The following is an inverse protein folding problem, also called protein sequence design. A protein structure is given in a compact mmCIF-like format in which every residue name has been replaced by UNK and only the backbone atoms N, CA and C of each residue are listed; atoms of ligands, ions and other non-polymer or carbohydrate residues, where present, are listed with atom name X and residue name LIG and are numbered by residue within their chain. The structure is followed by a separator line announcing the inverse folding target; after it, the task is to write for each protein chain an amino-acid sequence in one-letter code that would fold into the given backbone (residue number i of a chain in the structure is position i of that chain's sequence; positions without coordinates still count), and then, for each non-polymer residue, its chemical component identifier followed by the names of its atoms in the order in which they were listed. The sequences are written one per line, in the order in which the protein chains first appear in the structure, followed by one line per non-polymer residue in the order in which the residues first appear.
data_IF_701538537267
#
_entry.id   IF_701538537267
#
_cell.length_a   1.000
_cell.length_b   1.000
_cell.length_c   1.000
_cell.angle_alpha   90.00
_cell.angle_beta   90.00
_cell.angle_gamma   90.00
#
_symmetry.space_group_name_H-M   'P 1'
#
loop_
_entity.id
_entity.type
_entity.pdbx_description
1 polymer ?
#
# COMPACT_ATOMS: atom_id res chain seq x y z
N UNK A 1 17.24 15.89 -17.89
CA UNK A 1 17.09 15.27 -18.37
C UNK A 1 15.02 15.13 -18.26
N UNK A 2 14.95 15.68 -18.25
CA UNK A 2 13.00 15.91 -18.28
C UNK A 2 12.43 14.52 -18.74
N UNK A 3 11.89 13.46 -17.85
CA UNK A 3 11.31 11.85 -18.53
C UNK A 3 10.06 12.37 -19.76
N UNK A 4 10.03 12.51 -20.56
CA UNK A 4 9.18 12.61 -21.68
C UNK A 4 7.78 11.41 -20.69
N UNK A 5 6.85 12.11 -19.91
CA UNK A 5 5.70 11.58 -19.61
C UNK A 5 4.68 11.96 -20.90
N UNK A 6 4.21 11.29 -21.86
CA UNK A 6 3.16 11.10 -22.68
C UNK A 6 1.83 11.18 -21.68
N UNK A 7 1.53 10.60 -21.03
CA UNK A 7 0.42 10.48 -19.91
C UNK A 7 0.33 11.27 -18.85
N UNK A 8 -0.38 11.88 -17.74
CA UNK A 8 -0.60 11.96 -16.70
C UNK A 8 -1.08 10.73 -15.79
N UNK A 9 0.01 10.34 -14.55
CA UNK A 9 -0.01 10.08 -13.52
C UNK A 9 -0.68 10.35 -12.34
N UNK A 10 -0.79 11.94 -12.05
CA UNK A 10 -1.94 12.31 -10.96
C UNK A 10 -2.79 11.73 -10.98
N UNK A 11 -3.24 11.52 -9.78
CA UNK A 11 -4.27 10.42 -8.76
C UNK A 11 -5.74 11.56 -8.00
N UNK A 12 -5.26 12.85 -8.11
CA UNK A 12 -5.80 13.86 -7.36
C UNK A 12 -6.98 14.54 -7.64
N UNK A 13 -8.14 14.65 -7.57
CA UNK A 13 -9.54 15.07 -7.90
C UNK A 13 -10.06 16.62 -6.77
N UNK A 14 -10.08 17.56 -7.40
CA UNK A 14 -10.12 18.85 -6.86
C UNK A 14 -9.58 19.18 -5.69
N UNK A 15 -7.89 18.87 -5.45
CA UNK A 15 -7.03 19.23 -4.65
C UNK A 15 -7.17 17.65 -2.90
N UNK A 16 -8.51 17.26 -3.24
CA UNK A 16 -8.88 16.64 -1.51
C UNK A 16 -8.96 14.96 -1.73
N UNK A 17 -9.41 14.78 -3.38
CA UNK A 17 -9.54 13.32 -3.59
C UNK A 17 -8.89 12.84 -4.52
N UNK A 18 -8.45 11.41 -4.41
CA UNK A 18 -7.21 10.52 -4.88
C UNK A 18 -8.30 9.38 -5.54
N UNK A 19 -8.17 9.23 -6.64
CA UNK A 19 -8.88 7.65 -7.41
C UNK A 19 -7.86 6.58 -7.08
N UNK A 20 -8.46 5.32 -7.17
CA UNK A 20 -7.09 4.06 -6.99
C UNK A 20 -6.65 3.60 -8.31
N UNK A 21 -6.93 4.29 -9.35
CA UNK A 21 -6.59 4.14 -10.67
C UNK A 21 -4.94 4.61 -11.28
N UNK A 22 -4.41 4.77 -11.96
CA UNK A 22 -2.90 5.14 -12.38
C UNK A 22 -2.95 6.72 -12.62
N UNK A 23 -4.34 7.39 -12.90
CA UNK A 23 -4.57 8.87 -13.15
C UNK A 23 -5.74 9.21 -12.83
N UNK A 24 -6.27 10.08 -12.31
CA UNK A 24 -7.58 10.90 -12.01
C UNK A 24 -8.07 11.05 -13.33
N UNK A 25 -7.40 11.28 -15.00
CA UNK A 25 -7.91 11.85 -16.06
C UNK A 25 -7.30 11.06 -16.98
N UNK A 26 -7.82 11.05 -18.40
CA UNK A 26 -6.85 10.99 -19.72
C UNK A 26 -6.95 9.01 -19.89
N UNK A 27 -5.78 9.02 -20.65
CA UNK A 27 -5.94 7.67 -21.33
C UNK A 27 -5.69 6.21 -19.65
N UNK A 28 -4.79 6.78 -18.37
CA UNK A 28 -4.77 5.93 -17.35
C UNK A 28 -5.78 6.29 -16.52
N UNK A 29 -6.64 6.48 -16.64
CA UNK A 29 -8.30 6.73 -15.73
C UNK A 29 -8.99 5.61 -16.08
N UNK A 30 -8.08 4.36 -16.83
CA UNK A 30 -8.91 3.32 -16.65
C UNK A 30 -9.56 2.60 -15.13
N UNK A 31 -10.86 2.21 -15.30
CA UNK A 31 -11.75 1.35 -13.98
C UNK A 31 -11.94 0.10 -14.82
N UNK A 32 -12.66 -0.67 -13.76
CA UNK A 32 -13.04 -2.26 -14.22
C UNK A 32 -14.56 -1.71 -15.12
N UNK A 33 -15.37 -0.99 -14.84
CA UNK A 33 -16.78 -0.14 -15.11
C UNK A 33 -15.89 0.44 -16.88
N UNK A 34 -15.17 0.96 -16.96
CA UNK A 34 -14.26 1.67 -18.09
C UNK A 34 -13.05 1.24 -18.35
N UNK A 35 -12.73 -0.01 -18.81
CA UNK A 35 -11.56 -0.90 -18.99
C UNK A 35 -10.52 -0.27 -19.96
N UNK A 36 -9.01 -0.48 -19.87
CA UNK A 36 -8.68 0.15 -20.93
C UNK A 36 -8.51 -0.57 -22.17
N UNK A 37 -8.83 0.30 -23.28
CA UNK A 37 -8.92 -0.13 -24.64
C UNK A 37 -8.03 -1.14 -25.32
N UNK A 38 -6.59 -1.45 -24.04
CA UNK A 38 -5.56 -2.43 -24.93
C UNK A 38 -4.83 -2.61 -24.14
N UNK A 39 -4.30 -3.71 -24.47
CA UNK A 39 -2.98 -4.40 -23.33
C UNK A 39 -1.83 -3.39 -23.22
N UNK A 40 -2.03 -2.63 -24.62
CA UNK A 40 -0.70 -1.40 -23.87
C UNK A 40 -0.86 -0.53 -23.20
N UNK A 41 -1.83 -0.39 -22.32
CA UNK A 41 -1.67 0.24 -21.35
C UNK A 41 -1.04 -0.25 -19.80
N UNK A 42 -1.11 -1.46 -19.89
CA UNK A 42 0.00 -2.17 -18.76
C UNK A 42 1.34 -2.34 -19.14
N UNK A 43 2.20 -1.94 -20.31
CA UNK A 43 3.03 -2.04 -20.86
C UNK A 43 4.11 -1.01 -19.44
N UNK A 44 4.04 -1.17 -18.43
CA UNK A 44 4.44 -0.29 -17.81
C UNK A 44 6.19 0.40 -17.72
N UNK A 45 6.75 -0.40 -18.39
CA UNK A 45 8.28 0.28 -19.26
C UNK A 45 7.81 2.01 -19.60
N UNK A 46 6.98 1.80 -20.44
CA UNK A 46 6.69 2.68 -21.52
C UNK A 46 5.55 3.98 -20.68
N UNK A 47 4.51 3.20 -19.91
CA UNK A 47 3.25 4.03 -18.94
C UNK A 47 3.71 4.43 -18.10
N UNK A 48 5.18 4.16 -16.92
CA UNK A 48 5.31 4.52 -15.94
C UNK A 48 6.83 4.39 -15.68
N UNK A 49 7.81 4.63 -16.93
CA UNK A 49 9.05 4.34 -16.51
C UNK A 49 9.91 4.87 -15.37
N UNK A 50 9.18 5.90 -15.07
CA UNK A 50 10.04 6.36 -13.72
C UNK A 50 10.18 5.65 -12.10
N UNK A 51 9.32 4.31 -12.02
CA UNK A 51 9.49 3.03 -11.40
C UNK A 51 10.74 1.97 -11.47
N UNK A 52 10.85 2.38 -12.71
CA UNK A 52 12.04 1.10 -13.28
C UNK A 52 13.60 1.59 -12.93
N UNK A 53 14.26 0.75 -12.35
CA UNK A 53 15.53 1.10 -12.23
C UNK A 53 16.16 1.54 -13.25
N UNK A 54 17.30 2.91 -13.22
CA UNK A 54 17.88 3.24 -14.57
C UNK A 54 18.85 2.14 -15.48
N UNK A 55 19.01 1.19 -14.30
CA UNK A 55 20.05 0.10 -15.00
C UNK A 55 18.96 -0.65 -16.34
N UNK A 56 17.41 -0.76 -15.84
CA UNK A 56 16.47 -1.38 -16.56
C UNK A 56 16.40 -0.95 -17.79
N UNK A 57 16.73 -2.34 -19.05
CA UNK A 57 16.30 -1.74 -20.38
C UNK A 57 14.58 -0.78 -20.58
N UNK A 58 14.37 0.13 -20.56
CA UNK A 58 13.24 0.29 -20.49
C UNK A 58 12.48 0.21 -22.37
N UNK A 59 13.48 -0.38 -22.94
CA UNK A 59 12.78 -0.88 -24.65
C UNK A 59 12.35 -2.27 -24.13
N UNK A 60 12.60 -3.21 -23.07
CA UNK A 60 11.81 -4.59 -22.83
C UNK A 60 10.07 -4.02 -22.75
N UNK A 61 9.53 -5.32 -22.91
CA UNK A 61 8.06 -4.89 -22.64
C UNK A 61 7.95 -5.36 -21.03
N UNK A 62 7.41 -4.84 -20.15
CA UNK A 62 7.47 -5.52 -18.81
C UNK A 62 5.59 -4.82 -18.52
N UNK A 63 5.35 -5.96 -18.63
CA UNK A 63 3.49 -5.94 -17.94
C UNK A 63 3.48 -6.13 -16.65
N UNK A 64 2.32 -5.49 -16.19
CA UNK A 64 2.42 -4.86 -14.91
C UNK A 64 3.99 -4.87 -14.52
N UNK A 65 4.49 -4.36 -14.67
CA UNK A 65 6.24 -4.94 -14.83
C UNK A 65 6.60 -6.29 -14.53
N UNK A 66 6.01 -7.46 -14.87
CA UNK A 66 6.38 -8.68 -15.13
C UNK A 66 7.31 -8.44 -16.35
N UNK A 67 8.56 -9.61 -16.46
CA UNK A 67 8.75 -9.41 -17.53
C UNK A 67 8.21 -10.47 -18.70
N UNK A 68 7.12 -11.18 -18.24
CA UNK A 68 6.52 -12.09 -19.00
C UNK A 68 4.65 -11.85 -18.93
N UNK A 69 4.15 -11.97 -19.71
CA UNK A 69 2.73 -11.59 -19.79
C UNK A 69 2.02 -12.75 -18.96
N UNK A 70 2.57 -14.02 -18.97
CA UNK A 70 1.78 -15.17 -18.33
C UNK A 70 2.16 -15.26 -16.73
N UNK A 71 2.90 -14.18 -16.39
CA UNK A 71 2.94 -14.00 -15.08
C UNK A 71 2.34 -13.04 -14.08
N UNK A 72 1.69 -12.43 -15.37
CA UNK A 72 0.61 -11.30 -14.60
C UNK A 72 -1.04 -11.85 -15.66
N UNK A 73 -1.00 -13.43 -16.06
CA UNK A 73 -2.24 -13.98 -16.94
C UNK A 73 -3.16 -13.41 -15.79
N UNK A 74 -3.47 -13.95 -14.72
CA UNK A 74 -4.86 -13.33 -14.05
C UNK A 74 -5.54 -11.81 -14.37
N UNK A 75 -4.31 -10.96 -14.28
CA UNK A 75 -4.30 -9.68 -14.58
C UNK A 75 -5.26 -9.78 -15.96
N UNK A 76 -4.48 -10.09 -16.84
CA UNK A 76 -4.99 -9.97 -18.27
C UNK A 76 -6.42 -10.51 -18.03
N UNK A 77 -6.61 -11.17 -17.97
CA UNK A 77 -7.63 -12.39 -18.04
C UNK A 77 -8.76 -11.50 -17.36
N UNK A 78 -8.88 -11.12 -15.92
CA UNK A 78 -9.48 -10.10 -15.65
C UNK A 78 -10.08 -8.71 -16.03
N UNK A 79 -8.77 -8.32 -17.15
CA UNK A 79 -9.35 -6.70 -17.60
C UNK A 79 -9.77 -7.39 -18.86
N UNK A 80 -9.43 -8.52 -19.60
CA UNK A 80 -10.24 -9.16 -20.91
C UNK A 80 -11.78 -9.30 -20.36
N UNK A 81 -12.10 -10.18 -19.32
CA UNK A 81 -13.66 -9.89 -18.77
C UNK A 81 -14.35 -8.91 -19.02
N UNK A 82 -13.87 -7.49 -18.10
CA UNK A 82 -14.22 -6.55 -18.14
C UNK A 82 -14.13 -5.80 -19.53
N UNK A 83 -13.37 -6.00 -20.44
CA UNK A 83 -13.86 -5.30 -21.61
C UNK A 83 -15.04 -5.97 -22.32
N UNK A 84 -15.35 -7.77 -22.04
CA UNK A 84 -16.08 -8.20 -22.86
C UNK A 84 -17.71 -7.95 -22.13
N UNK A 85 -16.98 -6.63 -21.06
CA UNK A 85 -18.54 -7.27 -20.34
C UNK A 85 -19.04 -8.48 -19.68
N UNK A 86 -18.52 -9.34 -19.59
CA UNK A 86 -18.38 -11.12 -19.24
C UNK A 86 -18.08 -11.22 -17.79
N UNK A 87 -19.05 -11.37 -16.34
CA UNK A 87 -18.24 -11.79 -15.55
C UNK A 87 -18.82 -10.31 -14.58
N UNK A 88 -19.08 -10.67 -13.76
CA UNK A 88 -19.00 -9.14 -12.81
C UNK A 88 -17.66 -9.69 -11.81
N UNK A 89 -16.49 -9.57 -12.14
CA UNK A 89 -15.73 -8.91 -11.13
C UNK A 89 -16.91 -7.81 -10.21
N UNK A 90 -17.67 -8.14 -9.41
CA UNK A 90 -18.25 -7.22 -8.80
C UNK A 90 -17.82 -6.49 -7.88
N UNK A 91 -17.97 -5.18 -7.71
CA UNK A 91 -17.30 -4.45 -7.34
C UNK A 91 -17.73 -4.16 -6.07
N UNK A 92 -16.99 -4.70 -5.02
CA UNK A 92 -17.82 -4.78 -3.32
C UNK A 92 -16.99 -3.34 -2.78
N UNK A 93 -15.61 -2.76 -3.10
CA UNK A 93 -15.59 -1.77 -2.63
C UNK A 93 -14.97 -1.07 -3.56
N UNK A 94 -14.91 0.57 -3.59
CA UNK A 94 -14.62 1.51 -4.18
C UNK A 94 -14.69 2.88 -3.41
N UNK A 95 -13.56 2.81 -2.97
CA UNK A 95 -13.73 4.26 -2.29
C UNK A 95 -12.60 4.77 -2.82
N UNK A 96 -12.69 6.28 -3.06
CA UNK A 96 -12.30 7.10 -3.22
C UNK A 96 -11.09 7.94 -2.14
N UNK A 97 -9.76 7.56 -1.95
CA UNK A 97 -9.32 8.41 -1.18
C UNK A 97 -9.38 10.05 -0.77
N UNK A 98 -9.15 10.60 0.53
CA UNK A 98 -9.62 11.91 0.50
C UNK A 98 -8.97 12.47 1.96
N UNK A 99 -8.58 13.17 1.73
CA UNK A 99 -7.27 14.44 2.83
C UNK A 99 -8.54 15.58 3.53
N UNK A 100 -8.13 15.59 4.46
CA UNK A 100 -8.55 16.37 5.21
C UNK A 100 -7.68 16.97 6.68
N UNK A 101 -7.67 18.21 6.89
CA UNK A 101 -6.76 18.28 8.06
C UNK A 101 -6.12 17.04 9.21
N UNK A 102 -7.45 16.43 9.00
CA UNK A 102 -7.44 15.33 10.60
C UNK A 102 -7.64 14.06 9.93
N UNK A 103 -7.36 13.47 8.82
CA UNK A 103 -8.07 12.29 8.04
C UNK A 103 -7.06 11.91 7.04
N UNK A 104 -6.84 10.81 6.62
CA UNK A 104 -6.20 10.37 5.17
C UNK A 104 -6.98 9.14 5.08
N UNK A 105 -7.60 9.03 3.84
CA UNK A 105 -8.63 7.90 3.25
C UNK A 105 -7.56 7.63 2.32
N UNK A 106 -7.24 6.57 2.47
CA UNK A 106 -6.34 6.00 0.73
C UNK A 106 -6.97 5.20 -0.26
N UNK A 107 -6.87 5.55 -1.55
CA UNK A 107 -8.17 5.32 -2.08
C UNK A 107 -7.70 3.52 -2.53
N UNK A 108 -8.83 2.83 -2.23
CA UNK A 108 -9.07 1.23 -2.76
C UNK A 108 -10.32 1.08 -3.40
N UNK A 109 -9.96 0.07 -4.63
CA UNK A 109 -11.25 -0.78 -4.96
C UNK A 109 -10.97 -2.05 -5.15
N UNK A 110 -12.07 -2.82 -4.71
CA UNK A 110 -11.95 -4.28 -4.37
C UNK A 110 -13.00 -5.44 -5.17
N UNK A 111 -12.88 -5.78 -6.21
CA UNK A 111 -13.33 -6.65 -7.07
C UNK A 111 -13.43 -8.05 -6.73
N UNK A 112 -14.45 -9.07 -6.63
CA UNK A 112 -14.79 -10.90 -6.14
C UNK A 112 -14.45 -11.54 -7.56
N UNK A 113 -14.30 -12.88 -7.29
CA UNK A 113 -14.83 -13.48 -8.05
C UNK A 113 -13.44 -13.67 -9.22
N UNK A 114 -12.24 -13.08 -8.81
CA UNK A 114 -11.23 -13.06 -9.45
C UNK A 114 -10.33 -14.29 -9.04
N UNK A 115 -10.01 -15.02 -10.29
CA UNK A 115 -9.14 -16.18 -9.98
C UNK A 115 -7.92 -16.05 -9.56
N UNK A 116 -7.18 -16.72 -8.80
CA UNK A 116 -5.39 -16.90 -8.71
C UNK A 116 -5.35 -17.99 -9.56
N UNK A 117 -3.75 -18.15 -9.53
CA UNK A 117 -3.03 -19.07 -10.98
C UNK A 117 -3.24 -20.35 -10.65
N UNK A 118 -3.79 -20.65 -9.20
CA UNK A 118 -4.13 -22.01 -8.51
C UNK A 118 -5.42 -22.25 -9.19
N UNK A 119 -6.58 -21.53 -9.43
CA UNK A 119 -8.30 -21.33 -10.02
C UNK A 119 -8.65 -21.14 -8.83
N UNK A 120 -8.54 -20.72 -7.63
CA UNK A 120 -8.77 -19.84 -5.97
C UNK A 120 -10.08 -18.78 -6.58
N UNK A 121 -11.03 -18.76 -6.11
CA UNK A 121 -11.80 -17.34 -6.18
C UNK A 121 -11.12 -16.35 -5.07
N UNK A 122 -11.21 -15.20 -5.16
CA UNK A 122 -10.92 -14.31 -4.28
C UNK A 122 -10.94 -12.72 -4.37
N UNK A 123 -10.52 -11.73 -3.87
CA UNK A 123 -10.74 -10.49 -4.27
C UNK A 123 -9.42 -9.83 -5.06
N UNK A 124 -9.57 -9.18 -5.93
CA UNK A 124 -8.20 -8.12 -6.66
C UNK A 124 -9.10 -6.65 -6.19
N UNK A 125 -7.94 -6.70 -5.30
CA UNK A 125 -7.53 -4.59 -4.58
C UNK A 125 -6.20 -4.67 -5.77
N UNK A 126 -7.05 -3.52 -6.33
CA UNK A 126 -6.51 -2.49 -6.43
C UNK A 126 -6.31 -0.90 -6.36
N UNK A 127 -4.73 -0.53 -6.38
CA UNK A 127 -4.29 1.14 -5.65
C UNK A 127 -3.07 1.91 -6.44
N UNK A 128 -3.34 2.54 -7.47
CA UNK A 128 -2.66 3.19 -8.26
C UNK A 128 -1.50 2.19 -9.04
N UNK A 129 -2.33 1.72 -9.53
CA UNK A 129 -1.53 0.32 -10.96
C UNK A 129 -1.02 -0.60 -9.90
N UNK A 130 -0.84 -0.67 -8.56
CA UNK A 130 -0.67 -1.94 -7.80
C UNK A 130 -1.70 -2.80 -8.11
N UNK A 131 -1.47 -4.68 -7.56
CA UNK A 131 -2.67 -5.28 -7.82
C UNK A 131 -2.59 -6.34 -6.86
N UNK A 132 -3.36 -6.38 -6.01
CA UNK A 132 -2.89 -7.79 -5.24
C UNK A 132 -4.55 -8.53 -5.06
N UNK A 133 -4.10 -9.84 -5.25
CA UNK A 133 -4.92 -11.21 -4.78
C UNK A 133 -4.93 -11.03 -3.64
N UNK A 134 -6.06 -11.51 -2.81
CA UNK A 134 -6.82 -12.17 -1.61
C UNK A 134 -7.41 -13.15 -1.50
N UNK A 135 -7.34 -14.28 -1.20
CA UNK A 135 -8.33 -14.74 -0.33
C UNK A 135 -9.70 -14.34 0.04
N UNK A 136 -10.73 -15.00 -0.18
CA UNK A 136 -12.44 -14.15 0.48
C UNK A 136 -12.10 -15.35 2.02
N UNK A 137 -11.42 -16.19 2.28
CA UNK A 137 -11.05 -16.74 3.45
C UNK A 137 -10.33 -16.00 4.57
N UNK A 138 -9.42 -15.70 4.08
CA UNK A 138 -8.29 -14.31 4.77
C UNK A 138 -9.17 -12.97 5.13
N UNK A 139 -9.90 -12.42 3.66
CA UNK A 139 -10.45 -11.25 4.14
C UNK A 139 -11.98 -11.10 3.92
N UNK A 140 -13.09 -12.01 4.68
CA UNK A 140 -14.14 -11.83 4.29
C UNK A 140 -14.72 -10.15 4.95
N UNK A 141 -13.98 -9.38 5.63
CA UNK A 141 -14.58 -8.05 5.52
C UNK A 141 -14.42 -6.81 4.80
N UNK A 142 -13.73 -7.34 3.74
CA UNK A 142 -13.76 -6.59 2.65
C UNK A 142 -14.99 -5.71 2.25
N UNK A 143 -15.97 -6.56 1.80
CA UNK A 143 -17.39 -5.44 1.34
C UNK A 143 -17.92 -4.63 2.41
N UNK A 144 -17.50 -4.81 3.76
CA UNK A 144 -18.08 -3.77 4.80
C UNK A 144 -16.74 -2.88 5.13
N UNK A 145 -15.61 -2.51 4.04
CA UNK A 145 -14.59 -2.03 3.94
C UNK A 145 -13.77 -1.68 4.93
N UNK A 146 -13.07 -3.09 6.05
CA UNK A 146 -12.37 -3.41 6.72
C UNK A 146 -11.62 -4.42 6.13
N UNK A 147 -10.55 -4.86 7.11
CA UNK A 147 -9.22 -5.49 6.26
C UNK A 147 -8.56 -6.29 7.95
N UNK A 148 -8.29 -7.49 7.62
CA UNK A 148 -7.59 -7.71 8.50
C UNK A 148 -5.63 -7.83 8.45
N UNK A 149 -4.94 -8.03 9.17
CA UNK A 149 -3.53 -7.64 8.67
C UNK A 149 -2.79 -8.56 10.04
N UNK A 150 -2.08 -9.08 9.26
CA UNK A 150 -1.16 -10.34 10.00
C UNK A 150 0.13 -10.28 9.54
N UNK A 151 0.82 -10.19 11.01
CA UNK A 151 2.29 -9.53 11.14
C UNK A 151 2.67 -10.93 12.66
N UNK A 152 3.73 -11.52 12.30
CA UNK A 152 4.90 -11.90 13.10
C UNK A 152 5.98 -10.82 13.38
N UNK A 153 6.48 -11.52 14.36
CA UNK A 153 7.15 -10.47 15.15
C UNK A 153 8.53 -11.04 15.71
N UNK A 154 8.70 -12.82 14.82
CA UNK A 154 9.90 -13.88 15.04
C UNK A 154 9.49 -14.80 16.32
N UNK A 155 10.96 -14.42 17.05
CA UNK A 155 11.01 -15.13 18.11
C UNK A 155 10.83 -14.25 19.18
N UNK A 156 10.60 -12.78 19.04
CA UNK A 156 10.28 -12.11 20.02
C UNK A 156 8.63 -12.15 20.26
N UNK A 157 8.90 -11.97 21.70
CA UNK A 157 8.00 -12.01 22.87
C UNK A 157 6.95 -11.17 23.26
N UNK A 158 7.72 -9.72 22.54
CA UNK A 158 7.07 -8.38 22.50
C UNK A 158 6.85 -7.50 21.48
N UNK A 159 5.64 -7.22 21.16
CA UNK A 159 5.26 -5.80 19.94
C UNK A 159 5.11 -4.68 20.54
N UNK A 160 5.80 -3.44 19.82
CA UNK A 160 5.59 -2.25 20.65
C UNK A 160 4.76 -1.86 19.30
N UNK A 161 3.06 -1.56 19.62
CA UNK A 161 2.14 -0.71 18.59
C UNK A 161 1.84 0.13 18.91
N UNK A 162 2.11 1.47 18.00
CA UNK A 162 1.87 2.82 18.27
C UNK A 162 0.11 2.74 18.36
N UNK A 163 -0.53 3.37 19.48
CA UNK A 163 -1.89 3.70 19.51
C UNK A 163 -2.27 4.98 20.25
N UNK A 164 -2.53 5.96 19.77
CA UNK A 164 -3.25 7.07 20.15
C UNK A 164 -4.56 7.41 19.55
N UNK A 165 -4.86 8.37 20.38
CA UNK A 165 -6.31 9.08 19.76
C UNK A 165 -6.06 10.56 19.45
N UNK A 166 -6.72 11.13 18.15
CA UNK A 166 -6.58 12.74 18.61
C UNK A 166 -6.89 13.41 18.40
N UNK A 167 -7.93 13.60 19.49
CA UNK A 167 -8.27 14.19 20.34
C UNK A 167 -8.09 14.27 21.45
N UNK A 168 -7.24 13.77 22.13
CA UNK A 168 -6.06 13.67 23.03
C UNK A 168 -4.83 13.68 22.81
N UNK A 169 -4.38 14.34 22.04
CA UNK A 169 -3.07 14.85 21.51
C UNK A 169 -2.75 16.01 22.12
N UNK A 170 -1.81 16.52 21.89
CA UNK A 170 -1.07 17.46 22.52
C UNK A 170 -0.92 18.42 20.84
N UNK A 171 -1.14 20.04 21.73
CA UNK A 171 -1.24 20.82 20.56
C UNK A 171 0.36 20.63 19.39
N UNK A 172 0.64 20.42 20.02
CA UNK A 172 2.23 20.06 19.49
C UNK A 172 2.34 18.59 18.81
N UNK A 173 1.91 17.56 19.13
CA UNK A 173 1.46 16.34 18.52
C UNK A 173 0.98 16.28 17.45
N UNK A 174 -0.59 16.86 17.93
CA UNK A 174 -1.47 17.39 16.79
C UNK A 174 -0.76 17.43 15.46
N UNK A 175 -0.24 18.82 15.61
CA UNK A 175 0.43 19.88 14.38
C UNK A 175 1.13 18.68 13.81
N UNK A 176 2.05 18.17 14.04
CA UNK A 176 3.15 16.90 14.10
C UNK A 176 2.56 15.53 12.98
N UNK A 177 1.04 15.45 13.72
CA UNK A 177 0.19 14.23 12.62
C UNK A 177 -0.48 14.84 11.77
N UNK A 178 -0.86 15.80 11.73
CA UNK A 178 -1.38 16.42 10.26
C UNK A 178 -0.61 16.72 9.48
N UNK A 179 1.09 17.18 10.12
CA UNK A 179 2.07 17.19 8.89
C UNK A 179 2.35 15.81 7.96
N UNK A 180 2.16 14.75 9.28
CA UNK A 180 2.32 13.76 8.60
C UNK A 180 1.31 12.85 7.65
N UNK A 181 -0.15 13.42 8.05
CA UNK A 181 -0.76 13.11 7.23
C UNK A 181 -0.45 13.38 5.72
N UNK A 182 -0.53 14.91 5.76
CA UNK A 182 -0.30 15.81 4.42
C UNK A 182 0.85 14.89 3.58
N UNK A 183 1.92 14.83 4.25
CA UNK A 183 3.26 13.68 3.53
C UNK A 183 2.30 12.32 3.10
N UNK A 184 1.81 11.86 3.78
CA UNK A 184 1.64 10.01 3.46
C UNK A 184 0.58 10.33 2.51
N UNK A 185 -0.59 11.52 1.80
CA UNK A 185 -1.30 11.98 1.15
C UNK A 185 -0.05 12.53 -0.05
N UNK A 186 0.43 13.79 -0.18
CA UNK A 186 1.24 13.54 -1.04
C UNK A 186 2.13 12.47 -2.16
N UNK A 187 2.55 11.29 -0.98
CA UNK A 187 2.80 10.25 -1.44
C UNK A 187 1.84 9.35 -2.45
N UNK A 188 0.49 9.92 -2.15
CA UNK A 188 -0.72 9.19 -3.01
C UNK A 188 -1.05 10.10 -4.50
N UNK A 189 -0.39 11.02 -4.33
CA UNK A 189 -1.03 12.14 -5.36
C UNK A 189 -0.37 12.24 -6.82
N UNK A 190 0.36 11.15 -6.89
CA UNK A 190 0.82 10.63 -8.40
C UNK A 190 1.36 9.13 -7.98
N UNK A 191 0.49 8.60 -9.41
CA UNK A 191 1.28 6.60 -8.99
C UNK A 191 2.40 6.31 -9.46
N UNK A 192 3.73 7.14 -10.01
CA UNK A 192 4.74 6.62 -10.01
C UNK A 192 5.50 7.13 -8.57
N UNK A 193 4.96 8.33 -7.37
CA UNK A 193 5.72 8.20 -6.29
C UNK A 193 4.61 7.51 -5.20
N UNK A 194 3.54 7.25 -5.58
CA UNK A 194 2.88 6.07 -4.80
C UNK A 194 3.18 5.24 -4.83
N UNK A 195 4.40 4.43 -6.08
CA UNK A 195 5.05 3.18 -6.08
C UNK A 195 6.19 3.25 -6.09
N UNK A 196 7.26 4.25 -6.00
CA UNK A 196 8.12 4.76 -5.40
C UNK A 196 8.27 4.24 -4.09
N UNK A 197 7.62 5.46 -3.36
CA UNK A 197 7.31 5.34 -1.53
C UNK A 197 6.57 4.64 -0.88
N UNK A 198 5.74 3.52 -1.26
CA UNK A 198 5.77 2.09 -0.88
C UNK A 198 6.31 0.87 -0.70
N UNK A 199 7.07 0.91 -1.56
CA UNK A 199 8.52 0.04 -1.96
C UNK A 199 9.69 0.96 -1.32
N UNK A 200 9.90 2.24 -0.65
CA UNK A 200 10.89 2.80 0.36
C UNK A 200 11.43 0.96 0.83
N UNK A 201 12.77 1.00 1.36
CA UNK A 201 12.70 -0.13 2.63
C UNK A 201 12.01 -1.55 2.41
N UNK A 202 11.94 -1.60 1.55
CA UNK A 202 11.48 -3.39 1.05
C UNK A 202 12.08 -3.47 -0.28
N UNK A 203 13.17 -4.70 -0.17
CA UNK A 203 14.32 -5.13 -1.32
C UNK A 203 13.28 -6.25 -1.10
N UNK A 204 12.97 -6.80 -2.58
CA UNK A 204 12.20 -8.49 -3.00
C UNK A 204 13.03 -8.24 -4.27
N UNK A 205 13.20 -9.86 -4.27
CA UNK A 205 13.67 -10.55 -5.60
C UNK A 205 12.58 -10.39 -6.57
N UNK A 206 11.44 -10.17 -6.91
CA UNK A 206 10.29 -9.89 -7.84
C UNK A 206 10.71 -8.43 -8.78
N UNK A 207 10.90 -7.37 -7.73
CA UNK A 207 10.90 -6.11 -7.21
C UNK A 207 12.28 -5.62 -8.24
N UNK A 208 13.46 -6.80 -8.26
CA UNK A 208 14.76 -6.17 -8.74
C UNK A 208 14.79 -4.88 -9.98
N UNK A 209 14.04 -5.54 -11.19
CA UNK A 209 14.11 -4.34 -11.95
C UNK A 209 13.44 -3.14 -11.50
N UNK A 210 12.63 -3.11 -10.59
CA UNK A 210 11.86 -1.70 -9.95
C UNK A 210 12.96 -0.54 -9.26
N UNK A 211 12.73 0.34 -9.24
CA UNK A 211 13.34 1.32 -8.12
C UNK A 211 13.08 1.29 -6.96
N UNK A 212 13.75 0.69 -5.89
CA UNK A 212 13.67 0.47 -4.78
C UNK A 212 15.17 1.19 -4.05
N UNK A 213 14.27 0.96 -2.65
CA UNK A 213 15.50 1.76 -1.96
C UNK A 213 15.50 3.10 -2.29
N UNK A 214 14.62 4.29 -2.77
CA UNK A 214 15.21 5.44 -3.18
C UNK A 214 14.80 6.54 -1.80
N UNK A 215 14.10 6.06 -1.06
CA UNK A 215 14.21 6.64 0.20
C UNK A 215 13.37 7.98 0.02
N UNK A 216 12.60 8.10 -0.96
CA UNK A 216 11.55 9.25 -1.04
C UNK A 216 10.71 9.64 -0.39
N UNK A 217 10.20 8.47 0.01
CA UNK A 217 9.75 9.04 1.33
C UNK A 217 10.16 9.58 2.23
N UNK A 218 10.89 9.31 3.05
CA UNK A 218 11.98 10.12 3.90
C UNK A 218 12.91 11.76 3.22
N UNK A 219 13.09 11.95 1.81
CA UNK A 219 12.93 13.10 1.37
C UNK A 219 11.78 13.83 1.64
N UNK A 220 10.48 13.43 1.33
CA UNK A 220 9.51 14.20 1.63
C UNK A 220 8.85 14.52 2.74
N UNK A 221 9.27 13.65 3.81
CA UNK A 221 8.99 14.07 5.27
C UNK A 221 10.31 15.32 5.44
N UNK A 222 11.19 14.92 5.17
CA UNK A 222 12.10 16.26 5.21
C UNK A 222 11.68 17.59 4.64
N UNK A 223 11.42 17.30 3.69
CA UNK A 223 10.64 18.23 3.09
C UNK A 223 9.94 19.29 3.78
N UNK A 224 8.92 18.75 3.97
CA UNK A 224 7.66 18.96 4.78
C UNK A 224 8.16 19.32 6.60
N UNK A 225 9.80 19.37 6.44
CA UNK A 225 9.53 19.63 8.17
C UNK A 225 8.83 18.88 9.41
N UNK A 226 9.01 17.09 8.72
CA UNK A 226 8.36 16.20 10.01
C UNK A 226 9.84 15.66 10.30
N UNK A 227 10.06 15.55 11.30
CA UNK A 227 11.57 15.43 12.13
C UNK A 227 11.44 13.57 12.13
N UNK A 228 11.66 12.77 11.53
CA UNK A 228 11.52 11.57 11.65
C UNK A 228 12.81 11.03 11.98
N UNK A 229 14.05 11.61 12.25
CA UNK A 229 15.21 11.27 12.79
C UNK A 229 15.48 10.65 14.38
N UNK A 230 14.88 12.24 15.00
CA UNK A 230 15.05 12.56 16.45
C UNK A 230 13.75 11.45 17.12
N UNK A 231 14.02 11.22 18.30
CA UNK A 231 13.61 10.38 19.20
C UNK A 231 11.96 11.27 19.25
N UNK A 232 10.94 10.65 19.08
CA UNK A 232 9.47 11.58 19.52
C UNK A 232 8.77 10.93 18.78
N UNK A 233 7.27 11.67 18.62
CA UNK A 233 6.01 11.11 17.84
C UNK A 233 6.11 11.72 16.74
N UNK A 234 6.65 12.15 15.61
CA UNK A 234 6.96 11.96 14.53
C UNK A 234 7.59 10.79 13.52
N UNK A 235 8.96 10.36 14.43
CA UNK A 235 9.41 9.46 14.73
C UNK A 235 8.87 7.81 14.64
N UNK A 236 7.43 7.88 15.85
CA UNK A 236 7.50 7.07 16.11
C UNK A 236 6.43 6.19 14.98
N UNK A 237 5.20 7.90 14.60
CA UNK A 237 4.61 8.12 13.49
C UNK A 237 5.24 7.27 12.17
N UNK A 238 6.58 7.56 12.08
CA UNK A 238 7.42 7.07 10.53
C UNK A 238 7.19 5.87 10.52
N UNK A 239 8.12 5.78 11.33
CA UNK A 239 8.41 3.84 11.86
C UNK A 239 7.26 2.86 11.64
N UNK A 240 5.93 3.34 12.51
CA UNK A 240 4.72 2.26 12.66
C UNK A 240 3.98 2.77 10.86
N UNK A 241 3.97 3.61 10.20
CA UNK A 241 3.79 3.36 9.20
C UNK A 241 4.99 2.82 7.69
N UNK A 242 5.78 2.48 8.42
CA UNK A 242 7.00 1.46 7.64
C UNK A 242 7.01 -0.17 7.90
N UNK A 243 5.69 -0.35 9.36
CA UNK A 243 5.64 -1.53 9.27
C UNK A 243 5.02 -1.88 8.41
N UNK A 244 5.20 -3.46 7.80
CA UNK A 244 4.84 -4.58 6.72
C UNK A 244 3.83 -5.62 7.67
N UNK A 245 2.59 -6.07 6.77
CA UNK A 245 1.43 -6.49 7.26
C UNK A 245 1.38 -7.74 6.20
N UNK A 246 0.87 -8.99 6.16
CA UNK A 246 0.01 -9.54 5.22
C UNK A 246 -1.27 -9.55 5.18
N UNK A 247 -1.58 -9.49 4.05
CA UNK A 247 -2.96 -9.96 4.03
C UNK A 247 -3.97 -11.27 3.84
N UNK A 248 -2.77 -12.25 4.17
CA UNK A 248 -3.32 -13.92 4.03
C UNK A 248 -2.19 -14.04 5.24
N UNK A 249 -3.20 -14.97 5.94
CA UNK A 249 -3.15 -15.73 7.48
C UNK A 249 -1.81 -16.57 7.59
N UNK A 250 -1.98 -17.24 6.30
CA UNK A 250 -0.37 -18.07 6.27
C UNK A 250 0.76 -17.52 5.75
N UNK A 251 0.32 -16.49 5.07
CA UNK A 251 1.85 -15.43 4.92
C UNK A 251 2.05 -15.07 6.16
N UNK A 252 1.53 -14.69 7.14
CA UNK A 252 1.56 -13.62 8.17
C UNK A 252 2.53 -15.09 9.06
N UNK A 253 2.36 -16.20 9.40
CA UNK A 253 2.33 -17.35 10.43
C UNK A 253 3.77 -18.15 9.43
N UNK A 254 3.33 -17.91 8.46
CA UNK A 254 4.71 -18.67 7.48
C UNK A 254 6.20 -17.56 7.59
N UNK A 255 6.00 -16.43 7.30
CA UNK A 255 7.09 -15.62 6.81
C UNK A 255 7.81 -15.42 8.23
N UNK A 256 6.79 -15.20 9.51
CA UNK A 256 7.65 -14.77 10.87
C UNK A 256 7.22 -15.43 12.17
N UNK A 257 7.30 -16.78 12.00
CA UNK A 257 7.35 -17.42 12.83
C UNK A 257 5.90 -17.63 14.08
N UNK A 258 6.24 -18.07 15.56
CA UNK A 258 4.44 -18.88 15.76
C UNK A 258 4.21 -17.66 16.33
N UNK A 259 4.97 -16.56 16.80
CA UNK A 259 4.44 -15.60 17.28
C UNK A 259 3.83 -14.28 16.48
N UNK A 260 2.47 -13.79 17.02
CA UNK A 260 2.05 -13.17 15.52
C UNK A 260 1.03 -12.05 16.01
N UNK A 261 0.66 -10.92 15.34
CA UNK A 261 -0.50 -9.77 15.55
C UNK A 261 -1.54 -10.50 14.37
N UNK A 262 -3.08 -9.95 14.76
CA UNK A 262 -3.74 -9.38 13.98
C UNK A 262 -3.87 -8.12 14.23
N UNK A 263 -4.56 -7.58 13.24
CA UNK A 263 -4.69 -5.62 13.35
C UNK A 263 -6.11 -6.16 12.62
N UNK A 264 -7.07 -4.82 12.69
CA UNK A 264 -8.42 -4.62 12.17
C UNK A 264 -8.11 -3.41 12.39
N UNK A 265 -8.66 -3.22 10.73
CA UNK A 265 -8.67 -1.25 10.11
C UNK A 265 -9.06 -1.45 9.02
N UNK A 266 -9.93 -0.03 8.53
CA UNK A 266 -10.28 0.12 7.60
C UNK A 266 -9.56 -0.04 6.36
N UNK A 267 -9.96 -0.49 5.00
CA UNK A 267 -9.51 -0.54 4.01
C UNK A 267 -8.97 0.56 3.04
N UNK A 268 -9.53 1.35 4.05
CA UNK A 268 -9.09 2.90 3.64
C UNK A 268 -7.94 3.76 4.29
N UNK A 269 -7.39 2.54 4.96
CA UNK A 269 -5.93 2.97 6.00
C UNK A 269 -4.90 1.71 5.42
N UNK A 270 -5.05 1.32 4.45
CA UNK A 270 -3.91 0.94 3.83
C UNK A 270 -3.31 1.17 2.83
N UNK A 271 -1.90 0.92 2.60
CA UNK A 271 -1.12 0.67 1.12
C UNK A 271 -0.76 -0.47 1.08
N UNK A 272 -1.13 -0.80 -0.49
CA UNK A 272 -0.86 -2.36 -1.16
C UNK A 272 0.76 -1.97 -1.55
N UNK A 273 1.29 -3.30 -1.11
CA UNK A 273 2.71 -3.11 -1.13
C UNK A 273 3.76 -3.75 -2.48
N UNK A 274 2.39 -4.40 -3.32
CA UNK A 274 2.65 -5.24 -3.87
C UNK A 274 2.43 -5.26 -5.47
N UNK A 275 3.35 -5.48 -6.32
CA UNK A 275 3.29 -5.34 -7.99
C UNK A 275 3.23 -7.22 -8.22
N UNK A 276 2.00 -7.36 -8.61
CA UNK A 276 1.62 -9.09 -9.09
C UNK A 276 1.87 -10.37 -7.92
N UNK A 277 2.68 -9.57 -7.48
CA UNK A 277 3.48 -11.04 -6.24
C UNK A 277 2.49 -11.56 -5.35
N UNK A 278 2.47 -12.57 -4.56
CA UNK A 278 1.67 -13.19 -3.73
C UNK A 278 2.24 -13.61 -2.15
N UNK A 279 3.00 -12.25 -1.90
CA UNK A 279 2.90 -12.30 -0.32
C UNK A 279 2.11 -11.04 -0.17
N UNK A 280 0.77 -10.85 -0.40
CA UNK A 280 -0.40 -10.29 0.24
C UNK A 280 -0.10 -9.16 1.10
N UNK A 281 0.78 -8.64 0.98
CA UNK A 281 1.45 -7.21 1.72
C UNK A 281 1.39 -6.32 1.36
N UNK A 282 0.72 -5.08 2.91
CA UNK A 282 0.50 -3.61 3.09
C UNK A 282 1.09 -3.15 3.92
N UNK A 283 0.88 -1.98 3.91
CA UNK A 283 1.21 -1.10 5.18
C UNK A 283 -0.24 -0.31 5.85
N UNK A 284 -0.02 0.06 6.79
CA UNK A 284 -0.72 0.84 7.55
C UNK A 284 -0.56 2.16 7.64
N UNK A 285 -1.52 2.98 7.36
CA UNK A 285 -1.35 4.67 7.05
C UNK A 285 -1.29 5.53 8.33
N UNK A 286 -2.33 5.30 8.83
CA UNK A 286 -2.87 6.27 10.36
C UNK A 286 -2.46 4.91 11.50
N UNK A 287 -2.01 4.84 12.33
CA UNK A 287 -1.91 3.65 13.09
C UNK A 287 -3.16 4.28 14.43
N UNK A 288 -3.64 5.43 14.59
CA UNK A 288 -4.84 6.01 15.04
C UNK A 288 -5.83 5.50 14.83
N UNK A 289 -6.43 4.72 13.38
CA UNK A 289 -6.95 4.04 12.79
C UNK A 289 -7.17 2.64 12.90
N UNK A 290 -6.38 1.89 13.85
CA UNK A 290 -6.81 1.01 14.22
C UNK A 290 -7.38 0.38 15.28
N UNK A 291 -8.52 -0.26 14.89
CA UNK A 291 -9.67 -0.49 15.64
C UNK A 291 -9.34 -1.78 16.89
N UNK A 292 -8.27 -2.68 16.22
CA UNK A 292 -8.81 -3.79 17.16
C UNK A 292 -7.20 -4.23 16.75
N UNK A 293 -6.63 -4.92 17.41
CA UNK A 293 -5.05 -5.49 18.10
C UNK A 293 -5.35 -6.93 18.65
N UNK A 294 -4.90 -8.10 18.18
CA UNK A 294 -5.23 -9.62 18.63
C UNK A 294 -3.46 -10.01 18.77
N UNK A 295 -3.48 -10.38 19.38
CA UNK A 295 -2.03 -11.05 19.98
C UNK A 295 -1.73 -12.85 20.03
N UNK A 296 -1.27 -12.78 19.20
CA UNK A 296 -1.19 -14.61 19.33
C UNK A 296 0.31 -15.07 19.38
N UNK A 297 0.58 -16.02 21.28
CA UNK A 297 1.67 -16.13 21.65
C UNK A 297 2.63 -15.13 21.99
N UNK A 298 2.00 -13.73 22.07
CA UNK A 298 3.05 -12.24 21.97
C UNK A 298 2.22 -11.63 23.31
N UNK A 299 3.15 -10.76 23.51
CA UNK A 299 2.54 -9.50 24.64
C UNK A 299 2.60 -8.58 23.49
N UNK A 300 1.50 -7.20 23.76
CA UNK A 300 1.58 -5.93 22.74
C UNK A 300 1.90 -4.23 23.79
N UNK A 301 2.58 -4.16 24.10
CA UNK A 301 2.93 -2.84 24.36
C UNK A 301 2.42 -1.76 23.36
N UNK A 302 1.13 -1.13 24.53
CA UNK A 302 0.79 0.35 23.48
C UNK A 302 1.57 1.88 23.78
N UNK A 303 2.51 1.74 23.18
CA UNK A 303 3.32 3.09 23.33
C UNK A 303 2.05 3.89 23.15
N UNK A 304 1.34 4.63 24.30
CA UNK A 304 0.56 5.86 24.52
C UNK A 304 2.03 6.45 24.60
N UNK A 305 1.66 7.84 23.92
CA UNK A 305 2.89 8.98 23.89
C UNK A 305 3.73 9.04 25.61
N UNK A 306 4.97 8.47 25.98
CA UNK A 306 5.42 8.28 27.00
C UNK A 306 6.31 9.18 26.59
N UNK A 307 6.80 10.55 27.58
CA UNK A 307 7.94 10.96 27.87
C UNK A 307 9.02 9.70 28.57
N UNK A 308 10.01 9.45 28.16
CA UNK A 308 11.29 9.17 28.52
C UNK A 308 11.31 7.69 29.18
N UNK A 309 11.68 6.62 27.71
CA UNK A 309 12.63 5.82 28.32
C UNK A 309 13.81 5.59 27.12
N UNK A 310 15.04 4.77 27.60
CA UNK A 310 15.77 4.71 26.16
C UNK A 310 15.84 3.87 25.39
N UNK A 311 15.97 3.92 24.11
CA UNK A 311 15.61 2.81 22.89
C UNK A 311 16.91 1.80 22.76
N UNK A 312 17.03 0.52 23.09
CA UNK A 312 17.79 -0.24 22.83
C UNK A 312 17.54 -0.72 21.24
N UNK A 313 18.42 -0.43 20.57
CA UNK A 313 18.93 -0.43 18.95
C UNK A 313 18.13 -1.88 18.18
N UNK A 314 17.72 -1.53 17.20
CA UNK A 314 17.16 -2.84 16.43
C UNK A 314 18.18 -3.10 15.65
N UNK A 315 18.42 -4.21 15.23
CA UNK A 315 19.14 -5.05 14.74
C UNK A 315 18.77 -5.37 13.51
N UNK A 316 19.01 -5.25 12.28
CA UNK A 316 18.23 -5.34 10.78
C UNK A 316 18.90 -7.45 10.49
N UNK A 317 17.69 -8.19 10.61
CA UNK A 317 17.95 -9.05 9.20
C UNK A 317 18.03 -9.03 8.35
#
# INVERSE_FOLDING_TARGET
MAARSRFSTSTVIDSEYLVPWLSAEGPLAYSPTKPPARDYFFQYTWILPGIFNRQVNLREHRYFGSPLKDSARFLFDFWANARRGDGPALQRYCQFGFLSDNELRTPMAAYHHVRDYRDTPGSLLIQHGSYQWVSLEDQPSIPAGEVSLYRGIGQATRFRCLRFRPEELSPASREIWRKYLRVQADMLSDSILSFNTIHDRVKRCETAGLRDGTWVGDELATQAGLDIQSPGFARDLWHAAQQSYSLEREMGVVKFGPYHLVVKTPLSNIRITTFFAGESEAKIVDPSRISEVQAVGCEVDFALQRNNYPMTPYTSC
#
